data_IF_889351873228
#
_entry.id   IF_889351873228
#
_cell.length_a   1.000
_cell.length_b   1.000
_cell.length_c   1.000
_cell.angle_alpha   90.00
_cell.angle_beta   90.00
_cell.angle_gamma   90.00
#
_symmetry.space_group_name_H-M   'P 1'
#
loop_
_entity.id
_entity.type
_entity.pdbx_description
1 polymer ?
#
# COMPACT_ATOMS: atom_id res chain seq x y z
N UNK A 1 5.84 22.88 -24.27
CA UNK A 1 5.77 21.55 -23.11
C UNK A 1 4.62 21.16 -22.57
N UNK A 2 3.93 20.09 -23.22
CA UNK A 2 3.14 19.48 -22.85
C UNK A 2 2.61 18.82 -21.55
N UNK A 3 1.91 20.19 -20.87
CA UNK A 3 1.79 20.08 -19.17
C UNK A 3 0.25 19.45 -19.63
N UNK A 4 -0.30 17.82 -19.78
CA UNK A 4 -1.19 17.26 -19.62
C UNK A 4 -1.17 17.06 -18.28
N UNK A 5 -3.00 17.63 -17.72
CA UNK A 5 -2.87 17.70 -16.87
C UNK A 5 -3.43 16.59 -15.62
N UNK A 6 -2.40 16.20 -14.39
CA UNK A 6 -2.50 14.88 -13.50
C UNK A 6 -3.71 14.67 -13.73
N UNK A 7 -3.83 13.09 -14.07
CA UNK A 7 -5.33 12.43 -14.42
C UNK A 7 -5.34 12.18 -12.77
N UNK A 8 -6.77 12.36 -12.74
CA UNK A 8 -7.67 12.16 -11.22
C UNK A 8 -8.39 11.33 -11.15
N UNK A 9 -9.00 11.07 -10.24
CA UNK A 9 -9.97 9.76 -10.02
C UNK A 9 -10.72 9.98 -8.54
N UNK A 10 -11.86 9.81 -8.37
CA UNK A 10 -12.68 9.82 -7.43
C UNK A 10 -12.69 8.52 -6.93
N UNK A 11 -12.16 8.84 -5.50
CA UNK A 11 -11.68 7.26 -4.88
C UNK A 11 -12.83 7.19 -3.18
N UNK A 12 -13.38 6.34 -3.56
CA UNK A 12 -14.37 6.34 -2.41
C UNK A 12 -14.17 5.21 -1.32
N UNK A 13 -13.10 4.14 -1.80
CA UNK A 13 -13.54 3.36 -1.01
C UNK A 13 -11.75 2.49 -1.36
N UNK A 14 -11.26 1.66 -0.51
CA UNK A 14 -9.97 0.79 -1.08
C UNK A 14 -9.96 0.19 -2.24
N UNK A 15 -11.14 -0.32 -2.27
CA UNK A 15 -11.50 -1.32 -3.85
C UNK A 15 -11.59 -0.70 -4.73
N UNK A 16 -12.12 0.46 -4.48
CA UNK A 16 -11.97 1.23 -5.63
C UNK A 16 -10.47 1.94 -5.94
N UNK A 17 -9.89 2.37 -5.42
CA UNK A 17 -8.11 2.40 -5.28
C UNK A 17 -7.62 1.60 -5.84
N UNK A 18 -7.99 0.32 -5.74
CA UNK A 18 -7.21 -0.84 -6.15
C UNK A 18 -7.77 -1.04 -7.66
N UNK A 19 -9.31 -0.98 -8.13
CA UNK A 19 -9.13 -0.61 -9.59
C UNK A 19 -8.55 0.04 -10.43
N UNK A 20 -8.45 1.15 -9.58
CA UNK A 20 -8.04 2.57 -10.60
C UNK A 20 -6.08 2.15 -10.71
N UNK A 21 -5.55 1.80 -9.45
CA UNK A 21 -3.91 1.42 -9.58
C UNK A 21 -4.01 0.09 -10.58
N UNK A 22 -4.99 -0.63 -11.06
CA UNK A 22 -4.84 -2.26 -11.60
C UNK A 22 -4.92 -1.17 -12.86
N UNK A 23 -6.18 -0.80 -13.24
CA UNK A 23 -6.45 0.05 -14.53
C UNK A 23 -5.37 0.60 -15.47
N UNK A 24 -5.03 1.93 -14.55
CA UNK A 24 -3.94 2.75 -14.84
C UNK A 24 -2.93 2.93 -13.94
N UNK A 25 -1.70 1.85 -14.60
CA UNK A 25 -0.28 1.64 -13.99
C UNK A 25 0.49 2.80 -14.28
N UNK A 26 0.17 3.93 -14.60
CA UNK A 26 0.60 5.17 -14.87
C UNK A 26 0.40 5.88 -13.86
N UNK A 27 -0.66 6.02 -13.12
CA UNK A 27 -1.28 6.71 -11.90
C UNK A 27 -1.16 5.75 -10.93
N UNK A 28 -0.54 3.93 -11.28
CA UNK A 28 -0.16 3.25 -10.07
C UNK A 28 1.56 3.68 -9.70
N UNK A 29 2.14 3.97 -10.59
CA UNK A 29 3.61 4.35 -10.72
C UNK A 29 3.59 5.22 -9.83
N UNK A 30 3.33 6.90 -10.69
CA UNK A 30 2.95 7.97 -10.04
C UNK A 30 2.71 8.46 -8.18
N UNK A 31 1.41 7.59 -7.99
CA UNK A 31 0.80 7.48 -6.87
C UNK A 31 2.20 6.82 -5.83
N UNK A 32 2.86 5.51 -6.13
CA UNK A 32 3.70 4.88 -5.19
C UNK A 32 4.79 6.14 -4.82
N UNK A 33 5.44 6.33 -6.27
CA UNK A 33 6.69 7.09 -6.84
C UNK A 33 6.78 7.89 -5.17
N UNK A 34 5.71 8.95 -5.59
CA UNK A 34 5.54 10.16 -4.72
C UNK A 34 5.02 9.48 -3.00
N UNK A 35 4.33 8.52 -2.63
CA UNK A 35 4.87 8.10 -1.47
C UNK A 35 5.91 7.92 -1.04
N UNK A 36 6.71 6.90 -1.74
CA UNK A 36 7.46 6.42 -1.60
C UNK A 36 8.68 7.57 -0.77
N UNK A 37 8.55 8.35 -1.80
CA UNK A 37 9.82 9.72 -1.59
C UNK A 37 9.40 10.13 -0.10
N UNK A 38 8.16 10.64 -0.62
CA UNK A 38 7.77 11.75 0.89
C UNK A 38 7.82 10.94 1.67
N UNK A 39 7.78 9.48 2.46
CA UNK A 39 7.94 8.63 3.19
C UNK A 39 9.19 8.44 4.08
N UNK A 40 10.02 7.93 2.55
CA UNK A 40 11.48 7.15 3.42
C UNK A 40 12.49 8.47 3.87
N UNK A 41 11.89 9.71 2.82
CA UNK A 41 12.44 11.02 3.37
C UNK A 41 12.23 11.57 5.02
N UNK A 42 10.63 11.60 5.28
CA UNK A 42 10.92 11.69 6.15
C UNK A 42 11.34 10.68 7.11
N UNK A 43 11.35 9.51 7.17
CA UNK A 43 11.35 8.42 8.04
C UNK A 43 13.36 8.40 8.47
N UNK A 44 13.75 8.95 7.13
CA UNK A 44 15.28 8.27 7.00
C UNK A 44 15.67 9.82 7.89
N UNK A 45 15.11 10.93 8.05
CA UNK A 45 15.57 11.99 9.26
C UNK A 45 15.19 12.00 10.29
N UNK A 46 14.40 10.83 10.80
CA UNK A 46 13.88 10.68 12.25
C UNK A 46 14.36 9.23 12.56
N UNK A 47 15.63 8.36 11.63
CA UNK A 47 16.15 6.81 11.53
C UNK A 47 17.21 7.07 11.07
N UNK A 48 18.07 7.95 11.64
CA UNK A 48 19.56 7.98 10.90
C UNK A 48 20.18 7.13 10.80
N UNK A 49 19.85 6.20 11.87
CA UNK A 49 21.04 4.72 12.32
C UNK A 49 20.35 3.35 11.09
N UNK A 50 19.14 3.79 10.56
CA UNK A 50 18.36 2.54 9.85
C UNK A 50 19.31 2.71 8.52
N UNK A 51 19.77 1.56 7.77
CA UNK A 51 20.05 1.21 6.10
C UNK A 51 19.23 2.29 5.48
N UNK A 52 19.44 2.66 4.48
CA UNK A 52 18.36 3.56 3.16
C UNK A 52 17.61 2.24 2.48
N UNK A 53 17.88 0.96 2.61
CA UNK A 53 16.80 0.04 2.19
C UNK A 53 15.99 -0.41 3.21
N UNK A 54 16.40 -0.75 4.44
CA UNK A 54 15.20 -0.44 5.19
C UNK A 54 14.34 0.00 5.50
N UNK A 55 14.54 0.91 5.19
CA UNK A 55 13.37 2.28 5.77
C UNK A 55 12.64 1.92 3.83
N UNK A 56 13.30 1.49 2.93
CA UNK A 56 12.39 1.08 1.77
C UNK A 56 10.96 0.09 1.58
N UNK A 57 12.35 -0.94 2.81
CA UNK A 57 11.36 -2.09 3.19
C UNK A 57 10.27 -2.04 3.73
N UNK A 58 10.38 -1.14 4.55
CA UNK A 58 9.37 -0.57 6.00
C UNK A 58 8.15 -0.35 5.22
N UNK A 59 8.98 0.70 4.01
CA UNK A 59 7.33 1.38 3.37
C UNK A 59 6.89 0.21 2.52
N UNK A 60 7.64 -0.19 1.75
CA UNK A 60 6.84 -1.99 0.91
C UNK A 60 6.25 -2.50 1.80
N UNK A 61 6.78 -2.80 2.72
CA UNK A 61 5.87 -3.92 4.04
C UNK A 61 4.34 -3.02 4.63
N UNK A 62 4.70 -1.61 4.61
CA UNK A 62 3.45 -1.24 4.98
C UNK A 62 2.55 -0.82 3.94
N UNK A 63 2.63 -0.50 2.43
CA UNK A 63 1.71 -0.69 1.22
C UNK A 63 1.16 -1.85 1.16
N UNK A 64 2.07 -3.28 1.32
CA UNK A 64 1.51 -4.56 1.13
C UNK A 64 0.63 -5.22 2.00
N UNK A 65 1.01 -4.40 3.77
CA UNK A 65 -0.45 -4.54 4.86
C UNK A 65 -1.48 -3.24 4.39
N UNK A 66 -1.30 -2.17 4.18
CA UNK A 66 -2.70 -1.34 3.54
C UNK A 66 -3.31 -2.48 2.38
N UNK A 67 -2.96 -3.07 1.69
CA UNK A 67 -3.41 -4.03 0.73
C UNK A 67 -4.35 -4.86 1.01
N UNK A 68 -4.11 -5.28 2.42
CA UNK A 68 -4.68 -6.43 3.11
C UNK A 68 -5.70 -6.39 4.55
N UNK A 69 -5.61 -4.62 4.92
CA UNK A 69 -6.02 -3.83 6.08
C UNK A 69 -7.96 -3.55 5.47
N UNK A 70 -8.36 -4.13 6.71
CA UNK A 70 -9.63 -3.61 6.74
C UNK A 70 -9.76 -2.42 7.70
N UNK A 71 -8.35 -1.97 8.45
CA UNK A 71 -8.70 -1.20 9.58
C UNK A 71 -8.80 0.57 8.85
N UNK A 72 -8.65 0.50 7.17
CA UNK A 72 -8.33 2.03 6.85
C UNK A 72 -10.22 2.32 6.58
N UNK A 73 -10.46 3.14 7.48
CA UNK A 73 -11.86 3.58 7.14
C UNK A 73 -11.79 4.86 5.41
N UNK A 74 -12.66 3.68 4.97
CA UNK A 74 -13.11 4.61 3.33
C UNK A 74 -12.72 5.98 3.55
N UNK A 75 -13.85 6.59 4.63
CA UNK A 75 -14.02 7.92 4.91
C UNK A 75 -12.42 8.72 4.84
N UNK A 76 -11.58 7.93 5.14
CA UNK A 76 -10.24 8.61 4.80
C UNK A 76 -9.83 8.90 3.31
N UNK A 77 -10.47 8.34 2.09
CA UNK A 77 -10.57 8.41 0.92
C UNK A 77 -11.87 10.07 0.78
N UNK A 78 -12.41 10.41 1.14
CA UNK A 78 -13.69 11.27 1.29
C UNK A 78 -12.86 12.75 1.64
N UNK A 79 -12.84 12.49 2.89
CA UNK A 79 -11.80 13.46 3.44
C UNK A 79 -10.92 14.43 2.87
N UNK A 80 -11.52 16.16 2.29
CA UNK A 80 -10.54 16.47 2.01
C UNK A 80 -10.42 16.43 0.17
N UNK A 81 -10.80 15.49 -0.26
CA UNK A 81 -11.26 14.88 -1.77
C UNK A 81 -11.69 16.15 -2.78
N UNK A 82 -10.48 16.49 -3.22
CA UNK A 82 -11.07 17.54 -4.79
C UNK A 82 -12.45 17.06 -5.37
N UNK A 83 -13.04 17.77 -6.34
CA UNK A 83 -14.74 17.82 -6.59
C UNK A 83 -13.98 16.90 -8.04
N UNK A 84 -13.48 16.99 -8.41
CA UNK A 84 -12.47 15.95 -9.77
C UNK A 84 -12.04 14.29 -8.98
N UNK A 85 -11.73 14.45 -7.94
CA UNK A 85 -10.90 13.38 -7.40
C UNK A 85 -9.82 13.81 -7.32
N UNK A 86 -8.77 12.51 -6.56
CA UNK A 86 -7.66 12.91 -6.19
C UNK A 86 -6.55 12.58 -7.38
N UNK A 87 -5.62 13.36 -7.74
CA UNK A 87 -4.19 12.94 -8.31
C UNK A 87 -3.38 12.24 -7.43
N UNK A 88 -2.50 11.55 -8.23
CA UNK A 88 -2.15 10.49 -7.35
C UNK A 88 -1.12 11.23 -6.43
N UNK A 89 -0.54 12.27 -6.94
CA UNK A 89 0.50 13.21 -5.84
C UNK A 89 -0.25 13.63 -4.57
N UNK A 90 -1.45 13.96 -5.12
CA UNK A 90 -2.39 14.37 -3.75
C UNK A 90 -2.77 13.24 -2.94
N UNK A 91 -3.45 11.93 -3.43
CA UNK A 91 -3.41 10.81 -3.00
C UNK A 91 -2.28 10.41 -1.98
N UNK A 92 -1.31 10.82 -2.72
CA UNK A 92 0.07 9.88 -1.77
C UNK A 92 0.66 11.11 -0.36
N UNK A 93 0.14 11.97 -0.35
CA UNK A 93 0.26 12.84 0.89
C UNK A 93 -0.96 13.33 1.42
N UNK A 94 -2.26 13.04 1.27
CA UNK A 94 -3.36 13.29 1.77
C UNK A 94 -3.36 11.72 3.20
N UNK A 95 -4.08 11.39 3.75
CA UNK A 95 -5.03 10.69 4.85
C UNK A 95 -4.03 9.04 4.71
N UNK A 96 -4.35 8.88 2.82
CA UNK A 96 -3.97 7.40 2.35
C UNK A 96 -1.50 7.32 3.27
N UNK A 97 -1.59 8.98 2.59
CA UNK A 97 -0.04 8.73 2.79
C UNK A 97 0.09 8.91 4.01
N UNK A 98 -0.28 9.54 5.11
CA UNK A 98 0.02 9.62 6.66
C UNK A 98 -0.18 8.00 6.98
N UNK A 99 -1.32 7.50 7.03
CA UNK A 99 -1.71 5.83 6.86
C UNK A 99 -0.40 4.95 6.84
N UNK A 100 0.24 5.11 5.33
CA UNK A 100 1.26 4.36 4.84
C UNK A 100 2.52 5.05 5.80
N UNK A 101 2.92 6.00 5.65
CA UNK A 101 3.90 6.16 6.83
C UNK A 101 3.65 6.28 8.15
N UNK A 102 2.68 5.87 8.48
CA UNK A 102 2.90 5.59 10.13
C UNK A 102 2.67 3.86 10.13
N UNK A 103 2.17 3.58 9.19
CA UNK A 103 2.99 1.72 9.22
C UNK A 103 4.21 1.52 8.87
N UNK A 104 4.59 2.19 7.99
CA UNK A 104 6.08 2.38 7.78
C UNK A 104 7.10 2.38 8.82
N UNK A 105 6.97 3.12 9.94
CA UNK A 105 7.57 3.43 11.02
C UNK A 105 7.25 2.29 12.03
N UNK A 106 6.04 1.59 11.76
CA UNK A 106 5.81 0.34 12.88
C UNK A 106 6.92 -0.45 12.17
N UNK A 107 6.70 -0.28 10.94
CA UNK A 107 7.46 -1.97 10.45
C UNK A 107 8.86 -1.46 10.81
N UNK A 108 9.54 0.04 10.84
CA UNK A 108 11.07 0.36 11.17
C UNK A 108 10.98 -0.14 12.72
N UNK A 109 10.03 0.33 13.25
CA UNK A 109 10.44 0.25 14.85
C UNK A 109 10.42 -1.56 15.05
N UNK A 110 9.61 -2.30 14.69
CA UNK A 110 9.68 -3.81 14.54
C UNK A 110 11.26 -4.24 13.81
N UNK A 111 11.63 -3.91 13.26
CA UNK A 111 12.60 -4.33 12.70
C UNK A 111 13.78 -3.78 13.95
N UNK A 112 14.12 -2.75 14.03
CA UNK A 112 15.00 -2.19 15.10
C UNK A 112 14.79 -3.17 16.50
N UNK A 113 13.60 -3.25 16.67
CA UNK A 113 13.70 -4.59 18.29
C UNK A 113 13.79 -5.95 17.60
N UNK A 114 13.77 -6.09 16.32
CA UNK A 114 13.85 -7.98 16.07
C UNK A 114 15.98 -7.59 16.04
N UNK A 115 16.32 -6.52 15.36
CA UNK A 115 17.64 -6.39 15.51
C UNK A 115 18.10 -6.48 17.03
N UNK A 116 17.56 -5.91 17.59
CA UNK A 116 18.00 -5.74 19.01
C UNK A 116 17.66 -6.65 20.08
N UNK A 117 16.92 -7.72 19.68
CA UNK A 117 16.78 -9.05 20.77
C UNK A 117 17.20 -9.86 20.40
N UNK A 118 17.68 -10.22 19.17
CA UNK A 118 18.98 -10.97 18.89
C UNK A 118 20.27 -10.53 20.06
N UNK A 119 20.25 -9.54 20.90
CA UNK A 119 20.94 -8.96 22.02
C UNK A 119 20.06 -9.49 23.26
N UNK A 120 20.47 -10.51 23.77
CA UNK A 120 19.31 -10.65 24.98
C UNK A 120 19.54 -9.82 26.32
N UNK A 121 18.38 -8.95 26.07
CA UNK A 121 18.46 -8.13 27.00
C UNK A 121 17.17 -7.99 27.92
N UNK A 122 17.44 -8.15 29.26
CA UNK A 122 16.16 -8.73 30.10
C UNK A 122 15.00 -7.30 29.87
N UNK A 123 13.85 -7.33 29.86
CA UNK A 123 12.58 -7.07 29.61
C UNK A 123 12.76 -5.84 30.99
N UNK A 124 12.04 -4.97 31.06
CA UNK A 124 11.45 -4.13 32.68
C UNK A 124 9.84 -3.86 32.00
N UNK A 125 8.79 -3.90 32.91
CA UNK A 125 7.40 -4.39 32.95
C UNK A 125 6.91 -3.73 31.33
N UNK A 126 5.48 -4.11 31.63
CA UNK A 126 4.86 -3.81 30.32
C UNK A 126 4.09 -2.85 31.12
N UNK A 127 4.19 -1.54 30.49
CA UNK A 127 2.61 -1.04 30.40
C UNK A 127 2.96 0.61 29.22
N UNK A 128 2.46 0.05 28.24
CA UNK A 128 1.99 1.41 27.03
C UNK A 128 1.23 0.29 26.16
N UNK A 129 0.34 -0.25 26.57
CA UNK A 129 -0.56 -0.80 25.07
C UNK A 129 -1.36 0.16 24.62
N UNK A 130 -0.50 0.58 23.48
CA UNK A 130 -0.88 1.91 22.25
C UNK A 130 -2.84 1.82 22.42
N UNK A 131 -3.09 2.86 22.71
CA UNK A 131 -4.75 3.46 22.91
C UNK A 131 -5.59 3.23 21.22
N UNK A 132 -6.48 1.81 20.87
CA UNK A 132 -6.54 1.84 19.62
C UNK A 132 -7.50 3.49 18.80
N UNK A 133 -7.95 4.20 19.80
CA UNK A 133 -8.38 5.59 19.70
C UNK A 133 -7.05 6.97 19.24
N UNK A 134 -5.98 6.70 18.95
CA UNK A 134 -5.12 7.04 18.33
C UNK A 134 -5.17 7.39 16.62
N UNK A 135 -5.91 6.56 16.44
CA UNK A 135 -6.41 6.48 14.87
C UNK A 135 -6.72 7.73 14.07
N UNK A 136 -7.57 8.79 15.10
CA UNK A 136 -8.64 9.56 14.25
C UNK A 136 -7.76 10.70 14.01
N UNK A 137 -6.76 11.35 14.71
CA UNK A 137 -5.90 12.23 14.30
C UNK A 137 -5.12 11.86 13.48
N UNK A 138 -5.14 11.58 12.57
CA UNK A 138 -4.34 11.67 10.96
C UNK A 138 -3.69 12.62 10.68
N UNK A 139 -2.90 13.43 10.95
CA UNK A 139 -2.18 14.44 10.37
C UNK A 139 -1.46 14.36 9.14
N UNK A 140 -2.15 15.20 7.89
CA UNK A 140 -2.13 15.50 6.94
C UNK A 140 -0.03 15.47 6.48
N UNK A 141 0.29 14.69 5.65
CA UNK A 141 1.79 14.97 5.52
C UNK A 141 2.05 16.27 4.20
N UNK A 142 1.74 17.35 4.43
CA UNK A 142 2.51 18.38 3.98
C UNK A 142 3.61 18.83 3.94
N UNK A 143 4.58 18.55 3.20
CA UNK A 143 5.63 19.30 3.32
C UNK A 143 6.58 19.19 1.24
N UNK A 144 5.81 20.30 0.84
CA UNK A 144 5.97 20.68 -0.32
C UNK A 144 7.61 21.06 -0.98
N UNK A 145 8.49 20.10 -0.47
CA UNK A 145 9.87 19.71 -0.89
C UNK A 145 10.49 19.04 -2.42
N UNK A 146 10.80 20.06 -2.89
CA UNK A 146 11.08 18.91 -4.64
C UNK A 146 13.05 18.03 -4.46
N UNK A 147 12.71 17.60 -5.11
CA UNK A 147 13.97 16.93 -5.12
C UNK A 147 13.97 15.66 -5.49
N UNK A 148 13.84 15.40 -6.86
CA UNK A 148 14.21 13.73 -8.05
C UNK A 148 15.44 13.34 -7.44
N UNK A 149 15.73 12.09 -7.65
CA UNK A 149 16.68 11.53 -7.70
C UNK A 149 16.10 9.99 -8.92
N UNK A 150 16.95 9.96 -10.26
CA UNK A 150 16.47 9.72 -10.99
C UNK A 150 16.86 7.86 -10.78
N UNK A 151 17.80 7.55 -10.23
CA UNK A 151 18.71 6.72 -9.92
C UNK A 151 17.59 5.50 -9.31
N UNK A 152 16.60 5.93 -8.94
CA UNK A 152 15.61 4.93 -8.26
C UNK A 152 14.44 4.80 -8.91
N UNK A 153 14.24 4.81 -9.71
CA UNK A 153 13.01 4.48 -11.11
C UNK A 153 13.54 3.22 -11.23
N UNK A 154 14.61 2.75 -11.23
CA UNK A 154 14.51 1.17 -12.11
C UNK A 154 14.64 0.14 -10.91
N UNK A 155 14.85 0.59 -9.38
CA UNK A 155 14.35 -0.64 -8.20
C UNK A 155 12.23 -0.20 -8.42
N UNK A 156 12.04 1.40 -8.40
CA UNK A 156 10.44 0.69 -8.94
C UNK A 156 9.98 0.40 -9.87
N UNK A 157 10.25 -0.02 -11.30
CA UNK A 157 9.72 -1.16 -11.72
C UNK A 157 9.76 -2.80 -11.46
N UNK A 158 10.37 -2.93 -9.99
CA UNK A 158 10.74 -4.45 -9.62
C UNK A 158 9.55 -4.96 -9.17
N UNK A 159 8.99 -3.97 -7.99
CA UNK A 159 7.89 -4.78 -7.66
C UNK A 159 6.68 -4.76 -8.30
N UNK A 160 6.17 -3.71 -8.92
CA UNK A 160 4.65 -3.88 -9.75
C UNK A 160 4.83 -5.55 -10.81
N UNK A 161 5.99 -5.43 -11.61
CA UNK A 161 6.80 -6.31 -12.09
C UNK A 161 6.89 -7.71 -11.58
N UNK A 162 7.05 -7.83 -10.26
CA UNK A 162 6.78 -8.75 -9.18
C UNK A 162 5.49 -9.35 -8.82
N UNK A 163 5.22 -7.99 -8.42
CA UNK A 163 2.90 -8.13 -8.01
C UNK A 163 2.69 -9.24 -9.06
N UNK A 164 2.77 -8.67 -10.59
CA UNK A 164 1.98 -9.38 -11.55
C UNK A 164 2.34 -10.67 -11.66
N UNK A 165 4.01 -10.96 -11.57
CA UNK A 165 4.20 -12.28 -11.77
C UNK A 165 4.02 -12.96 -10.82
N UNK A 166 3.30 -12.85 -9.34
CA UNK A 166 2.90 -13.27 -8.36
C UNK A 166 1.38 -13.55 -8.87
N UNK A 167 0.51 -12.98 -9.52
CA UNK A 167 -0.48 -13.30 -9.89
C UNK A 167 -0.87 -13.99 -10.65
N UNK A 168 0.41 -14.88 -11.71
CA UNK A 168 0.55 -15.57 -12.53
C UNK A 168 0.80 -16.64 -12.09
N UNK A 169 1.12 -16.88 -10.58
CA UNK A 169 1.79 -17.95 -10.02
C UNK A 169 0.24 -18.22 -9.30
N UNK A 170 -1.12 -17.68 -9.40
CA UNK A 170 -2.30 -18.12 -9.06
C UNK A 170 -2.48 -19.48 -9.41
N UNK A 171 -3.37 -20.24 -8.56
CA UNK A 171 -4.20 -21.19 -9.19
C UNK A 171 -5.26 -20.88 -10.09
N UNK A 172 -5.16 -21.68 -11.39
CA UNK A 172 -6.78 -20.98 -12.20
C UNK A 172 -7.55 -20.53 -11.71
N UNK A 173 -8.36 -20.91 -10.89
CA UNK A 173 -9.21 -20.95 -9.89
C UNK A 173 -9.31 -19.27 -9.50
N UNK A 174 -8.29 -18.89 -8.77
CA UNK A 174 -8.04 -17.69 -7.78
C UNK A 174 -7.79 -17.06 -8.69
N UNK A 175 -6.69 -16.76 -9.80
CA UNK A 175 -6.75 -15.98 -11.24
C UNK A 175 -7.56 -15.77 -11.59
N UNK A 176 -8.43 -16.55 -12.40
CA UNK A 176 -9.93 -16.35 -12.80
C UNK A 176 -10.84 -15.11 -12.07
N UNK A 177 -10.85 -16.09 -10.95
CA UNK A 177 -11.56 -14.54 -10.08
C UNK A 177 -11.13 -13.46 -9.50
N UNK A 178 -9.82 -13.14 -9.75
CA UNK A 178 -9.40 -11.89 -9.26
C UNK A 178 -9.13 -11.10 -10.87
N UNK A 179 -8.81 -12.01 -11.95
CA UNK A 179 -9.02 -10.61 -13.13
C UNK A 179 -10.58 -10.47 -13.41
N UNK A 180 -11.41 -11.08 -13.25
CA UNK A 180 -12.98 -10.61 -13.46
C UNK A 180 -13.16 -10.10 -12.47
N UNK A 181 -12.61 -9.63 -11.43
CA UNK A 181 -12.91 -8.44 -10.12
C UNK A 181 -11.76 -7.49 -10.54
N UNK A 182 -10.61 -7.84 -11.14
CA UNK A 182 -10.15 -6.28 -11.31
C UNK A 182 -10.59 -5.91 -12.83
N UNK A 183 -11.72 -6.69 -13.99
CA UNK A 183 -12.11 -6.31 -15.29
C UNK A 183 -13.38 -5.65 -15.15
N UNK A 184 -13.48 -5.46 -13.46
CA UNK A 184 -15.10 -4.63 -12.99
C UNK A 184 -15.42 -5.52 -12.77
N UNK A 185 -15.99 -6.93 -13.06
CA UNK A 185 -17.26 -7.64 -12.93
C UNK A 185 -17.60 -8.00 -11.58
N UNK A 186 -18.98 -7.33 -11.03
CA UNK A 186 -19.73 -7.33 -9.87
C UNK A 186 -19.62 -9.25 -9.00
N UNK A 187 -19.66 -8.74 -8.14
CA UNK A 187 -19.56 -10.10 -6.99
C UNK A 187 -20.28 -11.25 -7.50
N UNK A 188 -21.65 -10.70 -7.58
CA UNK A 188 -22.64 -11.72 -7.96
C UNK A 188 -22.83 -11.96 -9.64
N UNK A 189 -22.05 -11.31 -10.20
CA UNK A 189 -21.79 -11.76 -11.53
C UNK A 189 -20.63 -12.69 -11.71
N UNK A 190 -19.49 -12.96 -10.88
CA UNK A 190 -18.69 -13.61 -10.83
C UNK A 190 -19.22 -14.96 -10.23
N UNK A 191 -20.14 -14.69 -9.72
CA UNK A 191 -20.18 -15.65 -9.09
C UNK A 191 -21.75 -16.55 -9.86
N UNK A 192 -21.64 -16.28 -10.44
CA UNK A 192 -22.60 -16.66 -11.77
C UNK A 192 -22.00 -17.50 -12.64
N UNK A 193 -20.86 -16.28 -13.39
CA UNK A 193 -19.56 -16.91 -14.15
C UNK A 193 -18.60 -18.28 -13.89
N UNK A 194 -18.80 -18.11 -12.37
CA UNK A 194 -18.25 -19.51 -11.89
C UNK A 194 -18.88 -20.07 -11.26
N UNK A 195 -20.01 -20.54 -11.49
CA UNK A 195 -20.73 -21.63 -10.63
C UNK A 195 -20.85 -21.78 -9.52
N UNK A 196 -20.76 -20.19 -8.44
CA UNK A 196 -20.34 -20.18 -6.77
C UNK A 196 -21.46 -19.46 -6.38
N UNK A 197 -21.11 -19.38 -5.22
CA UNK A 197 -22.11 -18.30 -4.41
C UNK A 197 -20.74 -16.95 -3.86
N UNK A 198 -21.73 -15.79 -3.74
CA UNK A 198 -20.45 -14.35 -3.34
C UNK A 198 -19.97 -14.58 -2.32
N UNK A 199 -20.02 -15.31 -1.29
CA UNK A 199 -19.47 -15.55 -0.42
C UNK A 199 -18.06 -16.42 -0.34
N UNK A 200 -18.27 -17.43 -1.37
CA UNK A 200 -16.96 -17.84 -1.97
C UNK A 200 -16.07 -17.31 -3.04
N UNK A 201 -16.64 -16.13 -3.54
CA UNK A 201 -16.10 -15.41 -4.36
C UNK A 201 -15.14 -14.18 -3.71
N UNK A 202 -15.78 -13.90 -2.45
CA UNK A 202 -15.07 -13.12 -1.41
C UNK A 202 -13.83 -13.80 -0.54
N UNK A 203 -14.19 -15.22 -0.39
CA UNK A 203 -13.21 -16.22 0.26
C UNK A 203 -12.36 -16.58 -0.73
N UNK A 204 -11.88 -16.25 -2.17
CA UNK A 204 -10.90 -16.57 -3.40
C UNK A 204 -10.67 -15.08 -3.61
N UNK A 205 -10.88 -13.84 -3.40
CA UNK A 205 -10.64 -13.07 -3.26
C UNK A 205 -9.61 -12.76 -2.21
N UNK A 206 -9.94 -12.49 -1.43
CA UNK A 206 -9.31 -12.61 0.17
C UNK A 206 -7.86 -13.79 -0.07
N UNK A 207 -8.04 -15.36 -0.49
CA UNK A 207 -6.98 -15.95 -0.62
C UNK A 207 -5.70 -15.86 -1.55
N UNK A 208 -6.62 -15.51 -2.60
CA UNK A 208 -5.72 -14.70 -4.00
C UNK A 208 -4.64 -13.28 -3.68
N UNK A 209 -5.06 -12.30 -2.75
CA UNK A 209 -4.17 -11.37 -2.32
C UNK A 209 -3.19 -11.48 -1.06
N UNK A 210 -3.53 -12.58 -0.16
CA UNK A 210 -2.64 -13.18 0.75
C UNK A 210 -1.89 -13.86 -0.09
N UNK A 211 -2.00 -14.68 -0.93
CA UNK A 211 -1.02 -15.40 -1.68
C UNK A 211 -0.29 -14.58 -2.51
N UNK A 212 -0.75 -13.40 -3.39
CA UNK A 212 0.06 -12.41 -3.95
C UNK A 212 1.31 -11.66 -2.90
N UNK A 213 0.42 -11.23 -1.93
CA UNK A 213 1.62 -10.43 -0.97
C UNK A 213 2.83 -11.39 -0.68
N UNK A 214 2.42 -12.51 -0.41
CA UNK A 214 3.45 -13.44 0.52
C UNK A 214 4.95 -13.80 -0.66
N UNK A 215 3.90 -14.32 -1.69
CA UNK A 215 5.00 -14.40 -3.28
C UNK A 215 5.97 -12.95 -3.51
N UNK A 216 5.19 -12.05 -3.43
CA UNK A 216 5.56 -10.50 -3.44
C UNK A 216 6.67 -10.72 -2.33
N UNK A 217 6.80 -10.64 -1.23
CA UNK A 217 7.56 -10.60 0.01
C UNK A 217 8.92 -11.98 0.06
N UNK A 218 8.43 -12.61 -0.44
CA UNK A 218 9.47 -13.81 -0.36
C UNK A 218 10.83 -13.41 -1.71
N UNK A 219 10.76 -12.61 -2.39
CA UNK A 219 11.18 -11.95 -3.45
C UNK A 219 12.23 -10.87 -3.00
N UNK A 220 12.17 -10.00 -1.64
CA UNK A 220 12.87 -9.28 -1.21
C UNK A 220 13.67 -9.46 -0.33
N UNK A 221 14.04 -10.70 -0.11
CA UNK A 221 14.86 -11.03 0.92
C UNK A 221 16.19 -11.12 -0.11
#
# INVERSE_FOLDING_TARGET
MNTLDPKRYVINNVDALLRILHADPRYALDFRNKAEQHITLKLRKKFFNASPDGVVDAFNNALMKFLQARTFRDEGFLAGQPAEGWSAHELALGKLGGYLYRGSLHELIQAHRRIRQEVQWKQPAQDDLLDDNALDEIETLSDPSPFADPARAYEHLSVIRRMRACLDKLSDTLRATMFLYLDETPMEQIARLQDLHVPTVKSRLHAARKLVADCTRKGMD
#
